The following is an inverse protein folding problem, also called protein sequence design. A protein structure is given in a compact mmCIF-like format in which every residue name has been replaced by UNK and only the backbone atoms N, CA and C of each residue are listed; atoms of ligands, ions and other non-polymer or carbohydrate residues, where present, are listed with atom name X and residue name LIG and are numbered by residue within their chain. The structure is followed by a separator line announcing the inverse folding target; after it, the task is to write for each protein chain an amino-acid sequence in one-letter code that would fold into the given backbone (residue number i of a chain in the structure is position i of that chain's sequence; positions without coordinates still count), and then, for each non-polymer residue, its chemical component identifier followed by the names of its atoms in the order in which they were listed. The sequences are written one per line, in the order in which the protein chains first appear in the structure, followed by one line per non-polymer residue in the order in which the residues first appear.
data_IF_454733613028
#
_entry.id   IF_454733613028
#
_cell.length_a   1.000
_cell.length_b   1.000
_cell.length_c   1.000
_cell.angle_alpha   90.00
_cell.angle_beta   90.00
_cell.angle_gamma   90.00
#
_symmetry.space_group_name_H-M   'P 1'
#
loop_
_entity.id
_entity.type
_entity.pdbx_description
1 polymer ?
#
# COMPACT_ATOMS: atom_id res chain seq x y z
N UNK A 1 -9.45 12.42 32.05
CA UNK A 1 -9.29 13.79 31.41
C UNK A 1 -7.70 15.14 31.93
N UNK A 2 -7.67 14.32 32.96
CA UNK A 2 -6.61 15.49 33.44
C UNK A 2 -5.25 15.06 33.29
N UNK A 3 -5.03 14.05 32.46
CA UNK A 3 -3.26 13.69 32.17
C UNK A 3 -2.66 14.45 30.98
N UNK A 4 -3.70 14.55 29.82
CA UNK A 4 -3.26 15.40 28.61
C UNK A 4 -3.08 16.21 28.48
N UNK A 5 -3.61 17.37 29.78
CA UNK A 5 -3.19 19.10 29.83
C UNK A 5 -1.76 19.04 30.61
N UNK A 6 -1.86 18.22 30.87
CA UNK A 6 -0.71 18.08 31.90
C UNK A 6 1.02 17.71 31.18
N UNK A 7 0.97 17.02 29.98
CA UNK A 7 1.52 16.56 28.97
C UNK A 7 1.62 17.75 27.91
N UNK A 8 0.81 18.09 27.58
CA UNK A 8 0.91 19.52 26.63
C UNK A 8 1.50 20.93 27.70
N UNK A 9 1.08 21.08 28.56
CA UNK A 9 1.86 22.16 29.42
C UNK A 9 3.40 21.52 29.42
N UNK A 10 3.65 21.25 29.85
CA UNK A 10 5.40 20.36 29.61
C UNK A 10 6.29 20.41 28.30
N UNK A 11 5.13 20.14 27.25
CA UNK A 11 5.96 20.43 26.26
C UNK A 11 5.88 21.38 25.49
N UNK A 12 4.82 22.99 25.58
CA UNK A 12 5.31 24.28 25.96
C UNK A 12 6.44 25.11 26.70
N UNK A 13 6.65 24.22 27.88
CA UNK A 13 7.48 24.69 28.98
C UNK A 13 8.67 24.27 28.48
N UNK A 14 9.11 23.39 27.83
CA UNK A 14 10.34 22.68 27.49
C UNK A 14 10.48 23.65 26.17
N UNK A 15 9.64 23.75 25.03
CA UNK A 15 9.52 24.78 24.08
C UNK A 15 9.96 26.16 24.36
N UNK A 16 9.88 26.68 25.24
CA UNK A 16 9.71 27.75 25.83
C UNK A 16 11.02 27.68 26.40
N UNK A 17 11.65 26.73 27.26
CA UNK A 17 13.02 26.94 27.54
C UNK A 17 14.00 26.53 26.69
N UNK A 18 13.64 25.99 25.76
CA UNK A 18 14.84 26.03 24.51
C UNK A 18 15.09 27.69 23.81
N UNK A 19 14.03 27.94 23.95
CA UNK A 19 13.95 29.42 23.10
C UNK A 19 14.30 30.29 23.87
N UNK A 20 14.15 30.73 25.25
CA UNK A 20 15.22 31.24 26.34
C UNK A 20 16.43 30.99 26.47
N UNK A 21 17.03 29.83 26.00
CA UNK A 21 18.27 29.35 26.65
C UNK A 21 18.98 29.91 25.50
N UNK A 22 18.41 29.43 24.19
CA UNK A 22 19.02 30.09 23.03
C UNK A 22 19.12 31.70 23.09
N UNK A 23 17.84 32.17 23.14
CA UNK A 23 18.35 34.04 23.55
C UNK A 23 19.37 34.26 24.97
N UNK A 24 19.22 33.39 25.75
CA UNK A 24 20.55 33.98 26.35
C UNK A 24 22.00 33.06 26.06
N UNK A 25 22.04 32.34 25.11
CA UNK A 25 23.07 31.61 24.51
C UNK A 25 23.81 33.57 23.91
N UNK A 26 23.21 34.05 23.17
CA UNK A 26 22.66 34.89 21.99
C UNK A 26 23.56 35.97 22.89
N UNK A 27 22.64 36.79 23.91
CA UNK A 27 23.13 37.84 24.59
C UNK A 27 24.49 37.40 25.52
N UNK A 28 24.66 35.97 25.81
CA UNK A 28 25.89 35.67 26.43
C UNK A 28 27.17 36.05 25.31
N UNK A 29 27.08 35.68 24.35
CA UNK A 29 27.73 35.99 23.54
C UNK A 29 28.28 37.00 22.73
N UNK A 30 27.34 38.23 23.00
CA UNK A 30 27.50 39.76 22.46
C UNK A 30 28.12 39.85 23.82
N UNK A 31 28.13 39.48 24.55
CA UNK A 31 28.74 40.21 26.43
C UNK A 31 30.39 39.51 26.73
N UNK A 32 30.74 38.72 25.52
CA UNK A 32 32.15 37.96 26.07
C UNK A 32 33.03 38.80 25.31
N UNK A 33 33.98 39.05 25.11
CA UNK A 33 35.25 38.81 24.90
C UNK A 33 35.47 37.65 23.79
N UNK A 34 35.24 37.01 23.23
CA UNK A 34 35.40 36.02 21.81
C UNK A 34 36.03 36.73 20.70
N UNK A 35 36.38 35.84 20.43
CA UNK A 35 37.53 36.51 19.00
C UNK A 35 36.32 35.84 17.39
N UNK A 36 36.80 36.71 16.69
CA UNK A 36 35.33 37.25 16.15
C UNK A 36 35.00 35.53 14.67
N UNK A 37 35.79 34.87 14.74
CA UNK A 37 36.03 33.67 14.10
C UNK A 37 35.45 32.85 14.69
N UNK A 38 35.39 32.86 16.24
CA UNK A 38 34.83 31.76 16.57
C UNK A 38 33.40 32.45 16.87
N UNK A 39 32.72 33.48 16.72
CA UNK A 39 31.45 33.75 17.16
C UNK A 39 30.60 33.89 15.50
N UNK A 40 31.25 33.94 14.44
CA UNK A 40 30.97 33.18 13.34
C UNK A 40 30.23 31.84 13.31
N UNK A 41 31.14 31.41 13.90
CA UNK A 41 31.14 29.74 13.72
C UNK A 41 30.04 29.41 14.44
N UNK A 42 29.86 29.64 15.54
CA UNK A 42 29.00 29.43 16.63
C UNK A 42 27.49 30.29 16.28
N UNK A 43 27.24 31.10 15.64
CA UNK A 43 26.00 31.66 15.25
C UNK A 43 25.71 31.28 13.87
N UNK A 44 26.55 30.63 13.09
CA UNK A 44 26.16 29.40 12.29
C UNK A 44 25.90 28.52 12.06
N UNK A 45 26.12 27.76 13.50
CA UNK A 45 25.44 26.36 14.04
C UNK A 45 24.22 26.32 14.65
N UNK A 46 24.22 27.53 15.11
CA UNK A 46 22.85 27.86 15.84
C UNK A 46 21.45 28.48 14.43
N UNK A 47 22.45 29.14 13.86
CA UNK A 47 21.51 28.95 12.91
C UNK A 47 21.26 27.89 11.50
N UNK A 48 22.06 27.16 11.84
CA UNK A 48 22.12 25.81 10.93
C UNK A 48 20.82 24.97 11.97
N UNK A 49 20.49 24.73 13.30
CA UNK A 49 20.18 24.16 13.88
C UNK A 49 18.34 25.13 14.10
N UNK A 50 18.37 26.30 13.57
CA UNK A 50 16.94 26.91 13.75
C UNK A 50 16.22 26.48 12.77
N UNK A 51 17.44 26.50 11.51
CA UNK A 51 16.89 26.02 10.10
C UNK A 51 16.43 24.77 9.64
N UNK A 52 17.12 23.63 10.60
CA UNK A 52 16.31 22.31 11.11
C UNK A 52 14.93 22.33 11.95
N UNK A 53 14.73 23.52 12.31
CA UNK A 53 13.23 23.42 13.00
C UNK A 53 12.42 24.64 12.27
N UNK A 54 11.93 24.02 11.17
CA UNK A 54 10.93 24.50 10.15
C UNK A 54 9.85 25.34 11.26
N UNK A 55 9.37 26.54 12.22
CA UNK A 55 8.72 26.55 12.82
C UNK A 55 7.12 27.09 11.80
N UNK A 56 7.50 27.10 10.69
CA UNK A 56 6.09 27.99 9.90
C UNK A 56 4.54 26.96 9.98
N UNK A 57 5.51 25.68 10.98
CA UNK A 57 4.85 24.58 11.00
C UNK A 57 4.05 24.94 12.05
N UNK A 58 3.85 25.71 13.20
CA UNK A 58 3.07 26.52 14.06
C UNK A 58 2.09 27.42 13.74
N UNK A 59 2.75 28.23 12.65
CA UNK A 59 1.75 29.66 12.17
C UNK A 59 0.48 29.06 11.43
N UNK A 60 0.51 27.68 10.69
CA UNK A 60 -0.38 27.24 10.03
C UNK A 60 -1.56 26.75 10.96
N UNK A 61 -1.75 26.74 12.30
CA UNK A 61 -2.56 26.06 12.93
C UNK A 61 -3.96 27.01 13.75
N UNK A 62 -3.26 28.17 13.76
CA UNK A 62 -4.22 28.70 14.14
C UNK A 62 -5.09 30.24 13.35
N UNK A 63 -5.27 29.92 12.26
CA UNK A 63 -6.17 31.26 11.06
C UNK A 63 -6.83 29.78 10.32
N UNK A 64 -8.53 30.70 10.51
CA UNK A 64 -9.53 30.13 8.96
C UNK A 64 -9.67 28.83 9.46
N UNK A 65 -10.62 28.73 10.73
CA UNK A 65 -11.96 27.98 10.89
C UNK A 65 -13.04 28.74 10.49
N UNK A 66 -12.77 29.34 9.34
CA UNK A 66 -14.73 29.57 8.95
C UNK A 66 -14.35 29.21 7.08
N UNK A 67 -15.03 27.56 7.24
CA UNK A 67 -15.24 27.05 5.90
C UNK A 67 -16.42 27.56 4.87
N UNK A 68 -15.92 28.29 3.52
CA UNK A 68 -17.00 28.33 2.82
C UNK A 68 -17.09 26.92 1.94
N UNK A 69 -18.35 26.07 2.33
CA UNK A 69 -18.41 24.82 1.76
C UNK A 69 -18.75 25.08 -0.05
N UNK A 70 -17.61 25.34 -1.03
CA UNK A 70 -17.74 24.92 -2.15
C UNK A 70 -16.05 25.01 -2.77
N UNK A 71 -15.94 23.72 -2.12
CA UNK A 71 -14.82 23.06 -3.17
C UNK A 71 -14.14 21.83 -3.01
N UNK A 72 -14.63 20.91 -4.29
CA UNK A 72 -14.50 19.67 -4.31
C UNK A 72 -14.07 18.99 -5.27
N UNK A 73 -12.77 19.13 -4.93
CA UNK A 73 -11.65 18.78 -6.28
C UNK A 73 -10.35 19.26 -6.03
N UNK A 74 -9.27 18.12 -6.17
CA UNK A 74 -7.69 18.39 -6.45
C UNK A 74 -7.66 19.23 -7.70
N UNK A 75 -6.26 19.76 -7.37
CA UNK A 75 -6.16 20.84 -8.29
C UNK A 75 -4.67 20.56 -8.47
N UNK A 76 -4.16 20.69 -9.71
CA UNK A 76 -2.92 20.10 -10.14
C UNK A 76 -2.58 21.07 -10.83
N UNK A 77 -1.50 21.70 -10.18
CA UNK A 77 -0.88 23.13 -10.56
C UNK A 77 0.66 22.60 -11.28
N UNK A 78 0.95 22.81 -12.70
CA UNK A 78 2.59 22.07 -13.49
C UNK A 78 3.27 22.84 -12.70
N UNK A 79 3.92 22.10 -12.42
CA UNK A 79 5.65 22.81 -11.93
C UNK A 79 5.91 22.59 -10.46
N UNK A 80 4.47 22.43 -9.63
CA UNK A 80 4.24 22.26 -8.11
C UNK A 80 3.25 21.91 -8.28
N UNK A 81 3.11 20.34 -8.32
CA UNK A 81 1.79 19.27 -7.90
C UNK A 81 1.41 20.08 -6.22
N UNK A 82 0.64 20.52 -6.26
CA UNK A 82 -0.57 20.85 -4.61
C UNK A 82 -1.66 19.92 -4.87
N UNK A 83 -1.64 19.25 -3.81
CA UNK A 83 -2.74 18.37 -4.14
C UNK A 83 -3.40 19.13 -2.86
N UNK A 84 -4.74 19.85 -3.27
CA UNK A 84 -5.61 20.68 -2.28
C UNK A 84 -6.65 19.39 -1.99
N UNK A 85 -6.37 19.15 -0.78
CA UNK A 85 -6.87 18.56 -0.33
C UNK A 85 -8.62 18.70 0.28
N UNK A 86 -9.78 18.54 -0.48
CA UNK A 86 -11.33 18.67 0.38
C UNK A 86 -11.55 18.00 0.62
N UNK A 87 -12.39 17.28 1.46
CA UNK A 87 -12.81 16.34 2.10
C UNK A 87 -14.81 16.65 2.35
N UNK A 88 -15.53 16.77 0.98
CA UNK A 88 -16.72 17.45 1.51
C UNK A 88 -17.83 16.48 2.68
N UNK A 89 -17.00 15.57 2.43
CA UNK A 89 -17.88 13.97 3.52
C UNK A 89 -17.26 13.92 4.78
N UNK A 90 -15.65 15.00 5.19
CA UNK A 90 -15.04 14.98 6.51
C UNK A 90 -15.68 15.30 7.29
N UNK A 91 -16.33 14.36 8.18
CA UNK A 91 -16.68 14.91 9.57
C UNK A 91 -15.61 15.40 10.65
N UNK A 92 -15.40 16.24 10.79
CA UNK A 92 -14.76 17.26 12.08
C UNK A 92 -15.47 16.35 13.17
N UNK A 93 -14.40 15.10 13.22
CA UNK A 93 -15.18 14.48 14.78
C UNK A 93 -14.11 14.00 15.83
N UNK A 94 -14.76 12.93 16.71
CA UNK A 94 -13.32 12.38 17.31
C UNK A 94 -12.98 11.02 16.27
N UNK A 95 -11.60 10.65 16.41
CA UNK A 95 -11.17 9.91 15.32
C UNK A 95 -11.81 8.16 16.21
N UNK A 96 -11.79 8.06 17.25
CA UNK A 96 -12.46 6.94 17.90
C UNK A 96 -14.55 6.67 17.62
N UNK A 97 -14.76 8.12 17.11
CA UNK A 97 -16.54 8.18 16.32
C UNK A 97 -16.36 7.74 14.87
N UNK A 98 -15.05 8.26 14.54
CA UNK A 98 -14.81 8.07 12.86
C UNK A 98 -14.62 6.24 12.77
N UNK A 99 -14.12 5.93 13.39
CA UNK A 99 -13.16 4.66 13.50
C UNK A 99 -14.78 3.62 13.74
N UNK A 100 -15.79 3.87 14.44
CA UNK A 100 -16.76 3.69 14.91
C UNK A 100 -18.22 3.25 13.74
N UNK A 101 -18.02 4.72 12.95
CA UNK A 101 -18.63 4.98 12.06
C UNK A 101 -18.20 4.17 10.64
N UNK A 102 -16.73 4.11 10.60
CA UNK A 102 -16.51 3.17 9.59
C UNK A 102 -16.24 1.94 9.67
N UNK A 103 -16.36 1.46 10.60
CA UNK A 103 -16.53 -0.01 11.39
C UNK A 103 -17.79 -0.11 10.95
N UNK A 104 -18.98 0.58 11.21
CA UNK A 104 -20.67 -0.03 10.93
C UNK A 104 -20.40 -0.05 9.34
N UNK A 105 -20.09 1.29 8.32
CA UNK A 105 -20.12 1.14 7.25
C UNK A 105 -19.45 0.00 6.33
N UNK A 106 -18.47 -0.43 6.64
CA UNK A 106 -18.19 -1.24 6.19
C UNK A 106 -18.76 -2.85 6.08
N UNK A 107 -18.82 -3.19 7.47
CA UNK A 107 -20.31 -4.48 8.23
C UNK A 107 -21.69 -4.21 7.56
N UNK A 108 -22.01 -2.81 7.31
CA UNK A 108 -23.50 -2.98 6.78
C UNK A 108 -23.23 -3.39 5.18
N UNK A 109 -21.81 -2.94 4.35
CA UNK A 109 -21.91 -3.39 2.98
C UNK A 109 -21.40 -4.72 2.73
N UNK A 110 -20.55 -5.23 3.41
CA UNK A 110 -20.47 -6.64 4.05
C UNK A 110 -21.73 -7.52 4.26
N UNK A 111 -22.10 -7.05 4.65
CA UNK A 111 -24.10 -7.90 4.95
C UNK A 111 -24.65 -8.01 3.95
N UNK A 112 -24.74 -7.11 3.41
CA UNK A 112 -25.32 -7.36 1.68
C UNK A 112 -25.09 -8.48 1.32
N UNK A 113 -26.51 -9.22 0.78
CA UNK A 113 -26.05 -10.61 0.31
C UNK A 113 -25.83 -10.05 -1.03
N UNK A 114 -25.11 -11.00 -1.69
CA UNK A 114 -24.46 -10.50 -3.28
C UNK A 114 -24.45 -12.05 -3.49
N UNK A 115 -24.06 -11.61 -5.25
CA UNK A 115 -23.80 -13.43 -5.94
C UNK A 115 -22.45 -13.23 -6.49
N UNK A 116 -21.87 -11.87 -7.01
CA UNK A 116 -20.51 -11.49 -8.08
C UNK A 116 -21.21 -10.32 -8.74
N UNK A 117 -20.58 -9.66 -9.41
CA UNK A 117 -20.62 -8.68 -10.68
C UNK A 117 -21.92 -8.53 -11.32
N UNK A 118 -22.65 -7.20 -11.05
CA UNK A 118 -23.39 -7.99 -11.99
C UNK A 118 -23.73 -6.70 -13.06
N UNK A 119 -22.71 -5.73 -13.75
CA UNK A 119 -22.12 -5.27 -14.38
C UNK A 119 -21.70 -5.55 -15.68
N UNK A 120 -21.42 -6.84 -15.45
CA UNK A 120 -21.43 -7.94 -16.69
C UNK A 120 -22.09 -9.35 -16.73
N UNK A 121 -22.23 -10.02 -17.88
CA UNK A 121 -23.04 -10.87 -18.07
C UNK A 121 -21.88 -12.55 -17.35
N UNK A 122 -21.70 -12.98 -16.54
CA UNK A 122 -20.48 -13.55 -15.65
C UNK A 122 -20.87 -15.23 -16.44
N UNK A 123 -22.63 -15.46 -16.88
CA UNK A 123 -22.71 -16.36 -17.71
C UNK A 123 -22.05 -16.67 -18.67
N UNK A 124 -21.42 -15.71 -19.42
CA UNK A 124 -20.54 -15.63 -20.79
C UNK A 124 -19.19 -16.04 -20.27
N UNK A 125 -18.62 -16.01 -19.15
CA UNK A 125 -17.36 -16.50 -18.74
C UNK A 125 -17.22 -17.51 -17.82
N UNK A 126 -18.38 -18.34 -17.51
CA UNK A 126 -17.92 -19.52 -16.72
C UNK A 126 -17.50 -20.00 -16.77
N UNK A 127 -17.01 -21.14 -15.92
CA UNK A 127 -16.04 -22.68 -15.90
C UNK A 127 -16.52 -23.37 -16.83
N UNK A 128 -15.85 -23.56 -17.92
CA UNK A 128 -16.06 -24.29 -19.08
C UNK A 128 -16.09 -26.01 -18.59
N UNK A 129 -17.38 -26.46 -19.17
CA UNK A 129 -17.40 -28.20 -18.91
C UNK A 129 -15.87 -28.94 -19.29
N UNK A 130 -15.11 -28.60 -20.38
CA UNK A 130 -13.70 -29.56 -20.55
C UNK A 130 -12.76 -28.18 -20.61
N UNK A 131 -12.01 -27.71 -19.52
CA UNK A 131 -11.29 -26.95 -19.40
C UNK A 131 -9.97 -26.92 -20.38
N UNK A 132 -9.54 -28.17 -21.18
CA UNK A 132 -8.95 -28.21 -22.39
C UNK A 132 -8.87 -27.67 -23.41
N UNK A 133 -10.48 -27.18 -23.41
CA UNK A 133 -10.64 -26.66 -24.75
C UNK A 133 -10.93 -24.97 -24.41
N UNK A 134 -10.94 -24.32 -23.02
CA UNK A 134 -11.19 -23.07 -22.85
C UNK A 134 -9.79 -22.36 -23.30
N UNK A 135 -10.38 -21.05 -23.95
CA UNK A 135 -9.61 -20.17 -24.20
C UNK A 135 -9.27 -19.47 -22.64
N UNK A 136 -8.43 -19.18 -22.64
CA UNK A 136 -7.99 -18.41 -21.32
C UNK A 136 -7.33 -16.96 -21.88
N UNK A 137 -8.03 -15.88 -20.75
CA UNK A 137 -7.42 -14.77 -20.70
C UNK A 137 -5.58 -14.58 -21.31
N UNK A 138 -4.90 -13.96 -21.17
CA UNK A 138 -3.37 -13.88 -20.98
C UNK A 138 -3.08 -13.49 -19.91
N UNK A 139 -2.96 -14.64 -18.79
CA UNK A 139 -2.75 -14.55 -17.25
C UNK A 139 -1.77 -15.69 -16.97
N UNK A 140 -1.10 -15.18 -15.63
CA UNK A 140 -1.07 -16.69 -15.03
C UNK A 140 -0.77 -16.15 -13.12
N UNK A 141 -0.99 -17.40 -12.40
CA UNK A 141 -0.87 -17.44 -10.78
C UNK A 141 0.38 -17.65 -10.32
N UNK A 142 0.55 -16.42 -9.68
CA UNK A 142 2.62 -16.02 -9.28
C UNK A 142 2.15 -16.38 -7.71
N UNK A 143 3.51 -17.05 -6.92
CA UNK A 143 3.51 -16.84 -5.99
C UNK A 143 5.70 -17.06 -5.70
N UNK A 144 5.88 -16.31 -5.17
CA UNK A 144 7.20 -15.72 -4.58
C UNK A 144 7.45 -16.80 -3.53
N UNK A 145 7.86 -17.68 -3.59
CA UNK A 145 8.33 -18.86 -2.60
C UNK A 145 9.83 -19.54 -2.34
N UNK A 146 10.02 -20.10 -1.06
CA UNK A 146 11.28 -20.49 -0.74
C UNK A 146 11.01 -21.74 -1.01
N UNK A 147 12.09 -22.59 -1.34
CA UNK A 147 11.56 -24.43 -1.01
C UNK A 147 11.46 -24.75 -0.04
N UNK A 148 11.47 -24.17 1.18
CA UNK A 148 10.93 -24.12 2.72
C UNK A 148 9.83 -24.66 2.53
N UNK A 149 9.21 -23.07 2.28
CA UNK A 149 7.43 -23.24 2.22
C UNK A 149 6.23 -23.79 1.41
N UNK A 150 6.87 -24.83 0.85
CA UNK A 150 6.93 -25.98 0.20
C UNK A 150 4.91 -26.68 0.88
N UNK A 151 5.15 -26.68 2.49
CA UNK A 151 3.73 -27.30 2.78
C UNK A 151 3.26 -25.88 2.59
N UNK A 152 3.37 -24.75 3.18
CA UNK A 152 2.51 -23.69 3.43
C UNK A 152 1.93 -23.02 1.94
N UNK A 153 2.49 -23.09 0.78
CA UNK A 153 2.37 -22.89 -0.35
C UNK A 153 1.25 -24.16 -1.21
N UNK A 154 1.53 -25.08 -0.99
CA UNK A 154 0.53 -26.42 -1.06
C UNK A 154 -0.83 -26.12 -0.22
N UNK A 155 -0.92 -25.73 0.80
CA UNK A 155 -2.29 -25.94 1.73
C UNK A 155 -2.61 -24.55 0.49
N UNK A 156 -2.18 -23.53 0.29
CA UNK A 156 -2.93 -22.25 -0.50
C UNK A 156 -3.49 -23.03 -2.02
N UNK A 157 -2.64 -23.62 -2.39
CA UNK A 157 -2.75 -24.52 -4.04
C UNK A 157 -4.13 -24.99 -3.75
N UNK A 158 -4.04 -25.64 -3.00
CA UNK A 158 -5.31 -26.83 -2.88
C UNK A 158 -6.95 -26.42 -2.32
N UNK A 159 -6.93 -25.12 -1.87
CA UNK A 159 -7.68 -24.07 -1.19
C UNK A 159 -8.13 -23.54 -2.93
N UNK A 160 -7.55 -22.91 -3.41
CA UNK A 160 -7.33 -22.23 -4.41
C UNK A 160 -7.91 -22.87 -5.75
N UNK A 161 -7.16 -24.09 -6.05
CA UNK A 161 -7.62 -25.43 -6.79
C UNK A 161 -9.38 -25.32 -6.41
N UNK A 162 -9.74 -25.11 -5.54
CA UNK A 162 -11.48 -25.57 -4.95
C UNK A 162 -11.86 -24.65 -5.33
N UNK A 163 -11.43 -22.98 -4.84
CA UNK A 163 -12.38 -22.27 -5.08
C UNK A 163 -12.36 -21.71 -6.71
N UNK A 164 -11.01 -21.73 -7.53
CA UNK A 164 -11.20 -21.02 -8.26
C UNK A 164 -10.46 -22.21 -9.90
N UNK A 165 -8.78 -22.29 -9.21
CA UNK A 165 -8.17 -22.53 -10.59
C UNK A 165 -8.55 -24.09 -10.84
N UNK A 166 -8.91 -24.86 -10.40
CA UNK A 166 -9.34 -26.32 -10.42
C UNK A 166 -10.23 -26.82 -11.67
N UNK A 167 -11.14 -25.02 -11.97
CA UNK A 167 -12.29 -24.95 -13.25
C UNK A 167 -11.63 -24.81 -14.45
N UNK A 168 -10.57 -23.84 -14.05
CA UNK A 168 -10.26 -22.59 -14.95
C UNK A 168 -8.56 -23.19 -15.36
N UNK A 169 -8.03 -23.70 -14.92
CA UNK A 169 -6.24 -24.11 -15.29
C UNK A 169 -5.60 -23.42 -15.58
N UNK A 170 -5.65 -22.01 -15.01
CA UNK A 170 -4.65 -20.60 -15.49
C UNK A 170 -3.07 -21.68 -14.72
N UNK A 171 -1.51 -21.08 -15.79
CA UNK A 171 -0.57 -21.60 -15.17
C UNK A 171 0.06 -20.98 -13.95
N UNK A 172 0.31 -21.50 -13.17
CA UNK A 172 1.07 -21.24 -11.87
C UNK A 172 2.85 -20.80 -12.74
N UNK A 173 3.28 -19.40 -12.49
CA UNK A 173 4.60 -19.24 -11.98
C UNK A 173 4.78 -19.16 -10.64
N UNK A 174 5.95 -20.08 -10.24
CA UNK A 174 6.89 -19.89 -8.68
C UNK A 174 7.74 -19.49 -9.07
N UNK A 175 7.89 -18.48 -8.28
CA UNK A 175 9.74 -17.37 -8.21
C UNK A 175 10.24 -17.36 -7.16
N UNK A 176 11.15 -17.47 -7.38
CA UNK A 176 12.33 -17.84 -6.04
C UNK A 176 13.62 -17.28 -6.10
N UNK A 177 14.22 -16.39 -5.44
CA UNK A 177 15.83 -16.26 -5.60
C UNK A 177 16.67 -17.38 -5.69
N UNK A 178 16.56 -18.74 -5.09
CA UNK A 178 17.05 -19.52 -5.36
C UNK A 178 16.54 -20.68 -6.13
N UNK A 179 17.52 -21.61 -7.08
CA UNK A 179 16.54 -22.58 -7.40
C UNK A 179 15.90 -23.41 -7.18
N UNK A 180 14.93 -24.05 -7.66
CA UNK A 180 13.90 -24.93 -6.47
C UNK A 180 14.22 -26.44 -6.91
N UNK A 181 14.11 -27.15 -6.07
CA UNK A 181 14.64 -28.11 -5.81
C UNK A 181 13.78 -29.12 -6.78
N UNK A 182 13.60 -30.75 -6.90
CA UNK A 182 13.37 -31.35 -7.83
C UNK A 182 11.77 -31.80 -7.05
N UNK A 183 12.37 -31.92 -5.64
CA UNK A 183 11.35 -32.28 -4.21
C UNK A 183 10.30 -31.06 -4.13
N UNK A 184 10.41 -29.59 -4.51
CA UNK A 184 9.74 -28.97 -4.44
C UNK A 184 8.56 -29.11 -5.40
N UNK A 185 9.28 -28.73 -6.98
CA UNK A 185 8.88 -29.20 -8.01
C UNK A 185 7.68 -30.00 -8.55
N UNK A 186 8.09 -31.39 -7.95
CA UNK A 186 7.10 -32.77 -8.24
C UNK A 186 5.82 -32.42 -6.77
N UNK A 187 6.28 -31.89 -5.83
CA UNK A 187 5.04 -31.39 -4.72
C UNK A 187 3.99 -30.84 -5.19
N UNK A 188 4.81 -29.58 -6.04
CA UNK A 188 3.78 -28.40 -6.65
C UNK A 188 3.04 -29.23 -7.55
N UNK A 189 3.57 -30.14 -8.59
CA UNK A 189 2.86 -30.68 -9.65
C UNK A 189 1.75 -31.58 -8.89
N UNK A 190 1.91 -32.43 -7.76
CA UNK A 190 0.69 -32.91 -7.21
C UNK A 190 -0.28 -32.29 -6.73
N UNK A 191 -0.63 -31.04 -6.59
CA UNK A 191 -1.58 -30.50 -6.13
C UNK A 191 -2.82 -30.02 -7.06
N UNK A 192 -1.97 -29.47 -8.25
CA UNK A 192 -2.66 -29.11 -10.07
C UNK A 192 -2.05 -29.69 -11.15
N UNK A 193 -2.94 -29.96 -11.85
CA UNK A 193 -2.92 -30.72 -13.03
C UNK A 193 -2.63 -29.28 -13.93
N UNK A 194 -2.99 -27.79 -13.75
CA UNK A 194 -2.51 -26.58 -14.36
C UNK A 194 -1.26 -26.84 -14.83
N UNK A 195 -0.27 -26.21 -15.79
CA UNK A 195 1.32 -26.04 -16.42
C UNK A 195 1.52 -25.18 -15.44
N UNK A 196 3.09 -25.88 -14.65
CA UNK A 196 3.63 -24.96 -13.78
C UNK A 196 4.73 -24.71 -14.30
N UNK A 197 5.50 -23.64 -14.14
CA UNK A 197 6.70 -22.56 -14.15
C UNK A 197 7.52 -22.30 -12.79
N UNK A 198 8.63 -22.53 -13.27
CA UNK A 198 9.57 -22.44 -12.28
C UNK A 198 10.96 -21.60 -12.16
N UNK A 199 10.90 -20.36 -12.07
CA UNK A 199 11.73 -19.15 -12.26
C UNK A 199 12.75 -18.73 -11.46
N UNK A 200 13.80 -18.61 -11.29
CA UNK A 200 14.92 -17.58 -10.23
C UNK A 200 14.96 -16.89 -10.86
N UNK A 201 14.81 -15.79 -9.59
CA UNK A 201 15.55 -14.08 -9.95
C UNK A 201 16.58 -13.97 -10.15
N UNK A 202 16.91 -12.86 -11.22
CA UNK A 202 18.62 -12.89 -11.67
C UNK A 202 19.06 -12.04 -10.33
N UNK A 203 19.58 -12.16 -9.96
CA UNK A 203 20.55 -11.23 -8.62
C UNK A 203 20.67 -9.61 -9.22
N UNK A 204 20.55 -9.29 -10.14
CA UNK A 204 20.79 -7.81 -10.65
C UNK A 204 19.44 -7.20 -9.83
N UNK A 205 18.42 -7.79 -10.01
CA UNK A 205 16.34 -7.86 -9.65
C UNK A 205 16.46 -8.10 -8.27
N UNK A 206 17.34 -8.85 -7.81
CA UNK A 206 16.71 -8.77 -6.42
C UNK A 206 17.90 -8.86 -5.41
N UNK A 207 18.97 -8.74 -5.57
CA UNK A 207 19.51 -8.51 -4.50
C UNK A 207 20.26 -6.79 -3.89
N UNK A 208 20.68 -6.98 -3.05
CA UNK A 208 20.74 -5.22 -2.30
C UNK A 208 21.92 -4.25 -3.52
N UNK A 209 21.49 -3.30 -4.08
CA UNK A 209 22.45 -2.90 -4.87
C UNK A 209 23.67 -2.02 -3.83
N UNK A 210 24.77 -2.47 -4.82
CA UNK A 210 25.88 -1.95 -4.38
C UNK A 210 25.98 -0.72 -3.92
N UNK A 211 25.14 0.16 -4.59
CA UNK A 211 24.72 1.36 -3.89
C UNK A 211 24.28 1.94 -2.14
N UNK A 212 24.02 0.68 -2.02
CA UNK A 212 23.30 1.05 -0.86
C UNK A 212 24.47 0.69 0.39
N UNK A 213 24.67 1.99 1.16
CA UNK A 213 25.35 1.45 2.31
C UNK A 213 25.21 0.93 3.25
N UNK A 214 26.11 -0.45 3.62
CA UNK A 214 25.23 -1.71 4.43
C UNK A 214 25.16 -1.14 6.19
N UNK A 215 26.41 0.01 6.10
CA UNK A 215 26.62 0.29 7.52
C UNK A 215 25.55 1.03 8.23
N UNK A 216 25.22 2.17 7.07
CA UNK A 216 23.93 3.07 7.25
C UNK A 216 22.81 2.27 7.11
N UNK A 217 22.65 1.24 6.75
CA UNK A 217 21.29 0.60 6.90
C UNK A 217 20.82 -0.25 8.23
N UNK A 218 22.41 -0.66 8.41
CA UNK A 218 21.80 -1.22 9.76
C UNK A 218 21.28 -0.16 10.74
N UNK A 219 22.21 0.87 10.53
CA UNK A 219 21.78 1.88 11.70
C UNK A 219 19.86 2.22 11.55
N UNK A 220 19.69 2.31 10.79
CA UNK A 220 18.46 2.81 10.66
C UNK A 220 17.38 2.02 10.45
N UNK A 221 18.00 0.77 10.12
CA UNK A 221 16.86 -0.59 10.55
C UNK A 221 17.29 -1.10 12.00
N UNK A 222 18.34 -0.75 12.74
CA UNK A 222 18.03 -0.61 14.18
C UNK A 222 17.02 0.74 14.70
N UNK A 223 16.88 1.79 14.46
CA UNK A 223 16.13 2.74 14.58
C UNK A 223 14.52 2.70 14.14
N UNK A 224 14.20 1.67 13.13
CA UNK A 224 13.48 1.31 12.98
C UNK A 224 12.35 0.44 13.89
N UNK A 225 13.47 -0.75 14.19
CA UNK A 225 12.83 -1.44 15.37
C UNK A 225 13.02 -1.61 16.75
N UNK A 226 13.64 -0.34 16.92
CA UNK A 226 13.28 0.52 18.41
C UNK A 226 11.84 1.03 18.44
N UNK A 227 11.52 1.55 17.24
CA UNK A 227 10.55 1.69 16.97
C UNK A 227 8.69 0.59 16.39
N UNK A 228 9.10 -0.55 16.83
CA UNK A 228 7.97 -1.69 16.61
C UNK A 228 8.04 -1.60 15.03
N UNK A 229 8.48 -1.24 14.05
CA UNK A 229 8.46 -1.30 12.51
C UNK A 229 8.88 -3.05 12.18
N UNK A 230 7.89 -3.73 12.16
CA UNK A 230 7.92 -4.96 11.91
C UNK A 230 8.78 -5.68 10.86
N UNK A 231 9.87 -6.50 10.43
CA UNK A 231 10.42 -7.13 9.34
C UNK A 231 11.89 -6.08 9.48
N UNK A 232 11.72 -4.70 10.04
CA UNK A 232 12.98 -3.97 9.94
C UNK A 232 14.29 -4.32 9.85
N UNK A 233 14.92 -5.22 10.34
CA UNK A 233 16.07 -6.24 10.01
C UNK A 233 16.23 -7.46 8.92
N UNK A 234 14.98 -7.96 8.22
CA UNK A 234 15.01 -8.69 7.75
C UNK A 234 15.47 -8.10 6.14
N UNK A 235 16.77 -8.34 5.73
CA UNK A 235 17.72 -8.08 4.25
C UNK A 235 16.17 -8.56 3.14
N UNK A 236 16.22 -9.92 3.03
CA UNK A 236 15.24 -10.68 2.24
C UNK A 236 13.83 -10.57 2.40
N UNK A 237 13.39 -9.39 3.17
CA UNK A 237 11.77 -8.55 3.15
C UNK A 237 12.24 -7.15 2.11
N UNK A 238 13.38 -6.34 2.75
CA UNK A 238 13.65 -5.09 2.08
C UNK A 238 13.62 -5.74 0.53
N UNK A 239 14.48 -7.08 -0.32
CA UNK A 239 14.54 -7.07 -1.71
C UNK A 239 13.41 -7.80 -1.97
N UNK A 240 12.45 -7.87 -1.32
CA UNK A 240 11.18 -8.59 -1.81
C UNK A 240 10.47 -7.45 -2.04
N UNK A 241 9.93 -6.46 -0.69
CA UNK A 241 9.50 -4.91 -1.48
C UNK A 241 9.81 -4.44 -2.57
N UNK A 242 11.34 -4.41 -2.45
CA UNK A 242 11.79 -3.71 -3.91
C UNK A 242 11.12 -4.54 -5.36
N UNK A 243 11.26 -5.98 -5.21
CA UNK A 243 11.01 -6.86 -5.93
C UNK A 243 10.06 -6.22 -6.90
N UNK A 244 8.75 -6.81 -6.06
CA UNK A 244 7.69 -6.49 -6.37
C UNK A 244 7.14 -4.78 -6.56
N UNK A 245 7.81 -4.05 -6.25
CA UNK A 245 7.35 -2.77 -6.44
C UNK A 245 7.81 -2.33 -7.90
N UNK A 246 8.79 -2.95 -8.72
CA UNK A 246 8.92 -2.63 -10.18
C UNK A 246 9.75 -3.88 -10.53
N UNK A 247 10.63 -4.66 -10.03
CA UNK A 247 11.53 -4.70 -10.96
C UNK A 247 11.14 -6.75 -11.24
N UNK A 248 9.67 -7.05 -10.29
CA UNK A 248 8.98 -8.29 -10.69
C UNK A 248 8.14 -8.13 -12.41
N UNK A 249 7.94 -7.20 -12.65
CA UNK A 249 7.26 -6.79 -13.98
C UNK A 249 8.49 -6.77 -15.42
N UNK A 250 9.45 -6.54 -14.55
CA UNK A 250 11.07 -6.93 -15.98
C UNK A 250 11.46 -8.54 -15.98
N UNK A 251 10.96 -9.30 -15.47
CA UNK A 251 11.15 -10.85 -15.23
C UNK A 251 10.64 -11.07 -17.16
N UNK A 252 11.88 -12.37 -17.89
CA UNK A 252 11.73 -11.95 -19.33
C UNK A 252 10.47 -13.19 -19.45
N UNK A 253 10.40 -14.48 -18.22
CA UNK A 253 9.46 -15.03 -18.08
C UNK A 253 8.08 -14.58 -18.20
N UNK A 254 7.75 -13.47 -17.33
CA UNK A 254 6.57 -12.68 -17.40
C UNK A 254 5.87 -11.75 -18.14
N UNK A 255 7.20 -11.63 -19.14
CA UNK A 255 6.78 -10.85 -20.57
C UNK A 255 5.27 -11.04 -21.24
N UNK A 256 5.41 -12.45 -21.65
CA UNK A 256 4.26 -13.41 -22.17
C UNK A 256 2.96 -12.43 -21.67
N UNK A 257 2.69 -12.37 -20.39
CA UNK A 257 1.38 -12.58 -19.39
C UNK A 257 0.88 -11.08 -19.03
N UNK A 258 -0.31 -11.09 -19.56
CA UNK A 258 -0.55 -9.77 -18.99
C UNK A 258 -1.14 -9.33 -18.10
N UNK A 259 -1.95 -9.98 -17.94
CA UNK A 259 -2.64 -10.60 -16.40
C UNK A 259 -1.76 -11.03 -15.52
N UNK A 260 -1.68 -11.02 -13.86
CA UNK A 260 -1.58 -11.94 -12.72
C UNK A 260 -2.12 -11.93 -11.64
N UNK A 261 -2.32 -12.94 -11.02
CA UNK A 261 -2.63 -12.99 -9.57
C UNK A 261 -1.75 -13.83 -8.64
N UNK A 262 -1.64 -12.88 -7.51
CA UNK A 262 -0.83 -13.19 -6.56
C UNK A 262 -0.87 -13.67 -4.97
N UNK A 263 -0.63 -15.11 -5.29
CA UNK A 263 -1.13 -16.02 -3.74
C UNK A 263 0.11 -16.06 -3.35
N UNK A 264 0.06 -16.33 -2.01
CA UNK A 264 1.20 -16.48 -0.70
C UNK A 264 1.03 -18.13 0.11
N UNK A 265 2.00 -18.32 0.66
CA UNK A 265 1.78 -18.98 1.43
C UNK A 265 0.63 -19.26 2.86
N UNK A 266 0.12 -20.19 3.14
CA UNK A 266 -0.89 -20.34 3.78
C UNK A 266 -2.31 -19.31 3.97
N UNK A 267 -2.68 -18.85 3.12
CA UNK A 267 -4.01 -17.97 2.90
C UNK A 267 -5.08 -18.71 2.45
N UNK A 268 -5.89 -18.17 3.09
CA UNK A 268 -7.30 -18.78 2.80
C UNK A 268 -8.50 -18.64 1.58
N UNK A 269 -8.99 -18.91 0.95
CA UNK A 269 -10.32 -18.75 0.36
C UNK A 269 -11.33 -19.82 0.79
N UNK A 270 -12.23 -18.65 0.91
CA UNK A 270 -13.71 -19.04 1.07
C UNK A 270 -14.89 -19.21 0.04
N UNK A 271 -14.33 -18.60 -1.10
CA UNK A 271 -16.10 -18.47 -2.39
C UNK A 271 -15.00 -19.73 -3.14
N UNK A 272 -16.25 -20.11 -3.39
CA UNK A 272 -16.37 -20.78 -4.83
C UNK A 272 -16.55 -20.12 -6.23
N UNK A 273 -15.41 -19.45 -6.59
CA UNK A 273 -15.77 -18.23 -8.20
C UNK A 273 -16.23 -19.05 -9.18
N UNK A 274 -17.25 -18.83 -9.41
CA UNK A 274 -17.96 -19.51 -10.51
C UNK A 274 -17.80 -19.00 -11.94
N UNK A 275 -17.14 -17.68 -12.23
CA UNK A 275 -16.87 -17.11 -13.24
C UNK A 275 -15.14 -16.49 -13.21
N UNK A 276 -14.67 -16.15 -14.53
CA UNK A 276 -13.09 -15.97 -15.04
C UNK A 276 -12.77 -14.76 -14.59
N UNK A 277 -11.97 -14.85 -13.43
CA UNK A 277 -11.68 -13.05 -13.03
C UNK A 277 -11.29 -12.50 -13.66
N UNK A 278 -9.86 -13.10 -14.40
CA UNK A 278 -9.06 -12.67 -15.41
C UNK A 278 -9.79 -12.13 -16.56
N UNK A 279 -11.03 -12.53 -17.38
CA UNK A 279 -11.34 -12.43 -18.28
C UNK A 279 -12.96 -11.32 -17.92
N UNK A 280 -13.27 -11.30 -16.93
CA UNK A 280 -13.85 -9.84 -16.28
C UNK A 280 -12.90 -8.49 -16.00
N UNK A 281 -11.77 -8.75 -15.54
CA UNK A 281 -10.87 -7.84 -15.50
C UNK A 281 -10.73 -6.86 -16.79
N UNK A 282 -10.45 -8.15 -18.31
CA UNK A 282 -10.05 -7.82 -18.92
C UNK A 282 -11.31 -7.12 -20.08
N UNK A 283 -12.52 -7.88 -19.85
CA UNK A 283 -13.97 -7.41 -20.32
C UNK A 283 -14.09 -5.79 -19.42
N UNK A 284 -13.96 -5.39 -18.40
CA UNK A 284 -14.65 -4.38 -17.84
C UNK A 284 -13.00 -3.63 -17.90
N UNK A 285 -12.28 -3.65 -18.33
CA UNK A 285 -10.64 -2.87 -18.28
C UNK A 285 -10.18 -2.67 -17.48
N UNK A 286 -10.49 -3.49 -16.45
CA UNK A 286 -9.86 -3.35 -15.05
C UNK A 286 -8.16 -3.56 -15.05
N UNK A 287 -7.49 -2.87 -14.30
CA UNK A 287 -6.48 -2.86 -14.25
C UNK A 287 -5.70 -3.24 -12.48
N UNK A 288 -6.34 -2.94 -11.39
CA UNK A 288 -6.00 -3.76 -10.72
C UNK A 288 -7.14 -4.07 -9.74
N UNK A 289 -7.46 -5.02 -9.13
CA UNK A 289 -8.02 -6.13 -7.89
C UNK A 289 -7.45 -6.54 -6.91
N UNK A 290 -8.29 -5.94 -6.01
CA UNK A 290 -8.25 -6.39 -4.57
C UNK A 290 -9.06 -7.03 -3.21
N UNK A 291 -9.00 -7.23 -2.14
CA UNK A 291 -9.69 -7.46 -1.51
C UNK A 291 -9.84 -6.69 0.04
N UNK A 292 -8.62 -6.63 0.60
CA UNK A 292 -8.58 -6.03 1.79
C UNK A 292 -7.61 -4.61 1.67
N UNK A 293 -7.88 -3.52 2.30
CA UNK A 293 -7.63 -2.43 2.36
C UNK A 293 -7.00 -1.94 4.11
N UNK A 294 -5.59 -2.15 3.86
CA UNK A 294 -5.03 -1.57 5.50
C UNK A 294 -4.44 -0.35 5.94
N UNK A 295 -4.01 0.27 7.05
CA UNK A 295 -3.17 1.60 7.27
C UNK A 295 -1.72 0.31 7.73
N UNK A 296 -0.82 0.85 7.14
CA UNK A 296 0.21 0.49 7.06
C UNK A 296 1.23 0.95 7.86
N UNK A 297 2.32 0.40 9.02
CA UNK A 297 3.01 1.15 9.68
C UNK A 297 3.39 2.50 9.51
N UNK A 298 3.34 3.75 10.09
CA UNK A 298 3.37 5.17 9.49
C UNK A 298 5.06 5.19 9.26
N UNK A 299 5.56 4.95 10.18
CA UNK A 299 7.06 4.96 9.91
C UNK A 299 8.19 4.16 9.10
N UNK A 300 7.41 3.10 8.94
CA UNK A 300 7.69 2.23 7.64
C UNK A 300 8.05 3.08 6.35
N UNK A 301 7.01 4.53 6.11
CA UNK A 301 6.74 5.04 4.77
C UNK A 301 7.19 6.74 5.15
N UNK A 302 7.55 6.92 6.19
CA UNK A 302 7.83 8.34 5.87
C UNK A 302 8.17 9.17 5.16
N UNK A 303 9.04 9.16 4.11
CA UNK A 303 9.74 10.08 3.03
C UNK A 303 9.13 8.77 1.87
N UNK A 304 8.09 8.30 1.52
CA UNK A 304 7.48 7.43 0.65
C UNK A 304 6.84 8.46 -0.51
N UNK A 305 5.71 9.52 0.37
CA UNK A 305 5.40 10.78 -0.23
C UNK A 305 5.62 12.01 -0.66
N UNK A 306 6.94 12.12 0.32
CA UNK A 306 7.78 13.30 0.17
C UNK A 306 8.48 13.06 -1.60
N UNK A 307 9.14 11.99 -1.49
CA UNK A 307 9.75 11.25 -2.69
C UNK A 307 8.74 11.59 -4.17
N UNK A 308 8.00 10.87 -3.70
CA UNK A 308 6.33 10.83 -4.94
C UNK A 308 6.38 12.40 -5.09
N UNK A 309 6.03 13.44 -4.53
CA UNK A 309 6.00 14.88 -4.69
C UNK A 309 7.34 14.99 -5.53
N UNK A 310 8.35 15.07 -5.29
CA UNK A 310 9.83 15.21 -5.57
C UNK A 310 9.58 14.84 -7.16
N UNK A 311 9.23 13.55 -7.40
CA UNK A 311 9.21 13.00 -8.89
C UNK A 311 8.36 13.60 -9.74
N UNK A 312 7.30 14.13 -8.90
CA UNK A 312 5.52 14.55 -10.07
C UNK A 312 5.99 16.36 -10.02
N UNK A 313 7.12 16.92 -9.11
CA UNK A 313 7.16 18.29 -9.53
C UNK A 313 8.65 18.42 -10.82
N UNK A 314 8.80 17.01 -10.75
CA UNK A 314 10.47 16.81 -11.41
C UNK A 314 10.39 17.28 -12.95
N UNK A 315 10.50 17.98 -13.73
CA UNK A 315 10.40 18.77 -15.47
C UNK A 315 8.77 18.91 -15.59
N UNK A 316 8.16 17.75 -16.21
CA UNK A 316 6.74 17.92 -16.27
C UNK A 316 6.03 16.70 -16.33
N UNK A 317 6.57 15.61 -14.90
CA UNK A 317 6.04 14.54 -14.93
C UNK A 317 4.71 14.54 -13.89
N UNK A 318 4.20 15.83 -13.80
CA UNK A 318 2.91 15.80 -13.12
C UNK A 318 1.69 14.99 -14.39
N UNK A 319 2.62 15.39 -15.80
CA UNK A 319 1.42 15.04 -16.88
C UNK A 319 0.63 13.29 -16.88
N UNK A 320 1.45 12.66 -16.02
CA UNK A 320 1.94 11.15 -15.86
C UNK A 320 0.02 10.81 -14.90
N UNK A 321 0.05 11.86 -13.68
CA UNK A 321 -1.34 11.92 -12.73
C UNK A 321 -2.74 12.28 -13.62
N UNK A 322 -3.58 10.96 -13.53
CA UNK A 322 -4.53 10.34 -13.47
C UNK A 322 -5.90 11.86 -13.34
N UNK A 323 -6.73 12.63 -13.83
CA UNK A 323 -7.32 12.97 -13.35
C UNK A 323 -8.40 12.95 -12.57
N UNK A 324 -8.83 11.22 -12.84
CA UNK A 324 -10.27 10.76 -12.21
C UNK A 324 -8.78 9.52 -10.90
N UNK A 325 -8.00 10.12 -10.87
CA UNK A 325 -6.87 9.06 -9.51
C UNK A 325 -7.87 8.88 -8.21
N UNK A 326 -7.39 7.95 -7.34
CA UNK A 326 -8.14 8.07 -5.90
C UNK A 326 -7.32 8.87 -5.23
N UNK A 327 -7.04 10.10 -5.45
CA UNK A 327 -6.16 10.93 -4.41
C UNK A 327 -7.01 11.55 -2.86
N UNK A 328 -8.10 10.91 -2.84
CA UNK A 328 -8.79 11.08 -1.66
C UNK A 328 -8.59 10.42 -0.41
N UNK A 329 -8.96 8.77 -1.21
CA UNK A 329 -8.84 7.63 -0.36
C UNK A 329 -7.28 7.73 0.05
N UNK A 330 -6.08 8.11 -0.81
CA UNK A 330 -5.18 7.92 -0.58
C UNK A 330 -4.36 9.21 0.73
N UNK A 331 -4.99 10.56 0.98
CA UNK A 331 -4.55 11.42 1.40
C UNK A 331 -5.60 11.75 2.94
N UNK A 332 -6.81 10.89 2.61
CA UNK A 332 -7.64 11.04 3.62
C UNK A 332 -7.43 10.26 4.84
N UNK A 333 -7.26 10.57 6.16
CA UNK A 333 -6.89 10.09 7.22
C UNK A 333 -7.75 10.24 8.90
N UNK A 334 -8.37 10.48 8.28
CA UNK A 334 -9.59 10.88 9.71
C UNK A 334 -9.77 9.94 10.49
N UNK A 335 -9.65 8.74 10.45
CA UNK A 335 -9.30 7.82 11.28
C UNK A 335 -8.27 7.71 12.00
N UNK A 336 -7.25 7.85 11.51
CA UNK A 336 -5.55 7.67 11.89
C UNK A 336 -5.03 8.84 11.76
N UNK A 337 -5.71 10.45 12.34
CA UNK A 337 -4.70 11.14 11.76
C UNK A 337 -3.28 11.42 11.95
N UNK A 338 -2.66 10.64 13.17
CA UNK A 338 -0.79 10.41 13.43
C UNK A 338 -0.40 9.79 11.86
N UNK A 339 -1.05 8.47 11.40
CA UNK A 339 -0.02 8.22 10.26
C UNK A 339 -0.48 9.07 9.23
N UNK A 340 -1.18 9.97 8.69
CA UNK A 340 -0.40 11.09 7.69
C UNK A 340 0.27 12.31 7.71
N UNK A 341 0.21 12.22 9.45
CA UNK A 341 1.06 13.46 10.11
C UNK A 341 2.48 12.87 9.70
N UNK A 342 3.20 11.42 10.45
CA UNK A 342 4.54 10.73 10.41
C UNK A 342 4.55 10.28 8.35
N UNK A 343 3.76 10.00 7.90
CA UNK A 343 4.29 9.95 6.76
C UNK A 343 4.01 10.96 5.56
N UNK A 344 4.06 12.34 6.16
CA UNK A 344 4.18 13.60 5.50
C UNK A 344 2.99 14.00 4.34
N UNK A 345 1.57 13.41 4.78
CA UNK A 345 0.55 13.79 4.11
C UNK A 345 0.49 11.81 3.12
N UNK A 346 0.98 11.53 3.36
CA UNK A 346 -0.15 9.92 3.16
C UNK A 346 -0.58 9.22 4.27
N UNK A 347 -1.95 9.04 3.77
CA UNK A 347 -2.72 8.24 4.86
C UNK A 347 -2.18 6.88 5.94
N UNK A 348 -1.36 6.05 4.97
CA UNK A 348 -0.48 5.38 4.62
C UNK A 348 -1.80 3.78 4.60
N UNK A 349 -2.85 4.14 3.85
CA UNK A 349 -3.78 3.38 3.51
C UNK A 349 -3.78 2.62 2.22
N UNK A 350 -3.58 1.42 2.19
CA UNK A 350 -3.06 0.89 1.77
C UNK A 350 -4.17 -0.64 0.37
N UNK A 351 -4.17 -0.83 -0.93
CA UNK A 351 -4.35 -2.73 -0.54
C UNK A 351 -3.03 -3.38 -0.30
N UNK A 352 -3.27 -4.31 0.15
CA UNK A 352 -3.12 -5.05 0.79
C UNK A 352 -2.64 -6.43 -0.10
N UNK A 353 -1.45 -6.19 -0.71
CA UNK A 353 -0.77 -6.51 -2.01
C UNK A 353 -0.69 -8.35 -1.71
N UNK A 354 -0.83 -8.73 -0.66
CA UNK A 354 -0.86 -10.66 -0.30
C UNK A 354 -2.25 -11.36 -1.05
N UNK A 355 -3.41 -10.08 -1.78
CA UNK A 355 -4.06 -10.73 -3.02
C UNK A 355 -4.14 -9.42 -3.51
N UNK A 356 -3.73 -9.79 -5.01
CA UNK A 356 -3.61 -8.41 -5.86
C UNK A 356 -3.61 -9.33 -7.18
N UNK A 357 -4.49 -8.95 -8.26
CA UNK A 357 -5.10 -9.48 -9.57
C UNK A 357 -4.36 -8.16 -10.54
N UNK A 358 -3.20 -7.96 -11.05
CA UNK A 358 -2.77 -6.65 -11.60
C UNK A 358 -2.61 -6.95 -13.34
N UNK A 359 -2.87 -5.98 -13.95
CA UNK A 359 -2.82 -5.53 -15.49
C UNK A 359 -1.01 -5.65 -15.50
N UNK A 360 0.03 -6.17 -15.81
CA UNK A 360 0.98 -5.93 -15.65
C UNK A 360 1.75 -4.86 -16.58
N UNK A 361 0.74 -4.63 -17.95
CA UNK A 361 0.91 -3.60 -18.95
C UNK A 361 0.54 -2.08 -18.03
N UNK A 362 -0.39 -1.73 -16.81
CA UNK A 362 0.22 -0.64 -16.17
C UNK A 362 1.21 -0.56 -15.44
N UNK A 363 1.43 -1.27 -15.11
CA UNK A 363 2.89 -1.24 -13.96
C UNK A 363 4.10 -1.43 -14.71
N UNK A 364 4.40 -1.89 -16.00
CA UNK A 364 5.30 -1.64 -17.15
C UNK A 364 4.98 -0.38 -17.95
N UNK A 365 3.98 0.53 -17.88
CA UNK A 365 3.91 1.73 -18.16
C UNK A 365 5.02 2.91 -18.15
N UNK A 366 5.47 3.79 -18.72
CA UNK A 366 6.54 4.83 -18.60
C UNK A 366 6.03 5.54 -17.25
N UNK A 367 4.45 5.90 -16.88
CA UNK A 367 4.53 6.57 -15.68
C UNK A 367 4.97 5.79 -14.56
N UNK A 368 4.57 5.02 -14.45
CA UNK A 368 4.87 4.05 -12.97
C UNK A 368 6.15 3.29 -13.32
N UNK A 369 6.94 3.19 -14.38
CA UNK A 369 8.25 3.18 -14.25
C UNK A 369 9.53 3.92 -14.20
N UNK A 370 9.14 4.86 -14.51
CA UNK A 370 10.09 6.30 -14.33
C UNK A 370 9.59 6.90 -12.77
N UNK A 371 8.75 7.11 -12.32
CA UNK A 371 8.24 7.05 -10.64
C UNK A 371 8.82 5.76 -9.72
N UNK A 372 9.12 4.59 -10.36
CA UNK A 372 9.29 3.21 -9.15
C UNK A 372 11.35 3.64 -9.47
N UNK A 373 11.49 3.89 -10.81
CA UNK A 373 13.39 4.06 -10.86
C UNK A 373 13.50 5.28 -9.74
N UNK A 374 12.39 6.41 -9.97
CA UNK A 374 12.99 7.52 -9.03
C UNK A 374 13.28 7.20 -7.74
N UNK A 375 12.04 6.42 -7.12
CA UNK A 375 11.78 5.82 -5.84
C UNK A 375 13.35 5.02 -5.53
N UNK A 376 13.18 4.19 -6.40
CA UNK A 376 14.78 2.72 -6.23
C UNK A 376 16.10 3.82 -6.08
N UNK A 377 16.20 4.58 -7.01
CA UNK A 377 17.29 5.50 -6.78
C UNK A 377 17.75 6.24 -5.42
N UNK A 378 16.65 6.56 -4.66
CA UNK A 378 17.03 6.84 -3.42
C UNK A 378 17.32 5.91 -2.57
N UNK A 379 17.54 4.48 -2.35
CA UNK A 379 17.89 3.21 -1.88
C UNK A 379 16.60 3.08 -0.47
N UNK A 380 16.00 4.06 -0.70
CA UNK A 380 14.88 3.86 0.99
C UNK A 380 13.93 2.66 1.30
N UNK A 381 14.20 2.04 0.10
CA UNK A 381 13.36 0.37 -0.05
C UNK A 381 14.87 -0.36 1.35
N UNK A 382 15.41 0.28 1.59
CA UNK A 382 16.86 -0.03 2.45
C UNK A 382 16.98 1.00 3.89
N UNK A 383 17.07 2.30 3.35
CA UNK A 383 17.06 3.21 4.44
C UNK A 383 16.14 3.51 5.18
N UNK A 384 14.64 3.05 4.97
CA UNK A 384 13.38 3.01 5.29
C UNK A 384 12.86 1.51 5.61
N UNK A 385 11.38 1.42 5.40
CA UNK A 385 11.09 -0.17 5.11
C UNK A 385 9.73 0.48 4.49
N UNK A 386 10.12 1.14 3.26
CA UNK A 386 9.04 0.66 2.14
C UNK A 386 8.62 -0.35 1.93
N UNK A 387 6.93 -1.11 2.11
CA UNK A 387 6.61 -2.24 1.32
C UNK A 387 6.30 -1.85 -0.39
N UNK A 388 6.07 -3.26 -0.66
CA UNK A 388 5.43 -3.06 -2.37
C UNK A 388 3.78 -2.58 -2.38
N UNK A 389 3.03 -3.07 -1.18
CA UNK A 389 1.77 -2.52 -0.74
C UNK A 389 1.54 -1.41 -1.22
N UNK A 390 2.44 0.09 -0.33
CA UNK A 390 1.76 1.27 -0.01
C UNK A 390 2.13 1.94 -1.64
N UNK A 391 3.63 1.04 -2.15
CA UNK A 391 3.95 2.03 -3.68
C UNK A 391 3.37 1.47 -4.48
N UNK A 392 2.68 0.27 -4.23
CA UNK A 392 1.58 -0.55 -5.66
C UNK A 392 0.37 0.76 -5.50
N UNK A 393 -0.23 1.31 -4.49
CA UNK A 393 -1.25 1.56 -3.84
C UNK A 393 -0.96 3.26 -4.16
N UNK A 394 -0.65 4.29 -4.23
CA UNK A 394 0.40 5.31 -4.55
C UNK A 394 0.41 5.34 -6.15
N UNK A 395 0.90 4.68 -6.62
CA UNK A 395 1.09 4.41 -8.28
C UNK A 395 -0.30 4.50 -8.86
N UNK A 396 -0.96 3.22 -8.50
CA UNK A 396 -2.38 3.29 -8.97
C UNK A 396 -3.40 4.26 -8.79
N UNK A 397 -3.33 4.84 -7.41
CA UNK A 397 -4.09 6.28 -6.85
C UNK A 397 -3.20 7.18 -8.20
N UNK A 398 -2.40 7.39 -8.37
CA UNK A 398 -1.90 8.70 -9.31
C UNK A 398 -1.91 8.16 -10.60
N UNK A 399 -1.91 7.19 -10.78
CA UNK A 399 -1.47 7.19 -12.58
C UNK A 399 -2.78 6.24 -13.48
N UNK A 400 -3.63 5.24 -12.72
CA UNK A 400 -4.83 4.94 -13.00
C UNK A 400 -5.47 5.83 -12.63
N UNK A 401 -7.02 5.13 -13.84
CA UNK A 401 -8.46 5.91 -13.19
C UNK A 401 -8.71 5.01 -12.33
N UNK A 402 -9.63 5.70 -11.24
CA UNK A 402 -10.10 4.99 -9.99
C UNK A 402 -11.06 3.89 -10.55
N UNK A 403 -12.12 4.00 -10.93
CA UNK A 403 -12.72 3.13 -12.13
C UNK A 403 -12.42 2.00 -12.00
N UNK A 404 -11.22 1.78 -12.77
CA UNK A 404 -10.74 0.92 -13.32
C UNK A 404 -9.72 -0.36 -11.69
N UNK A 405 -9.96 0.86 -11.00
CA UNK A 405 -9.53 -0.65 -9.86
C UNK A 405 -10.71 -0.99 -8.80
N UNK A 406 -10.66 -2.28 -8.89
CA UNK A 406 -11.88 -3.33 -8.52
C UNK A 406 -11.81 -3.81 -7.04
N UNK A 407 -12.87 -3.95 -6.46
CA UNK A 407 -12.81 -4.56 -4.85
C UNK A 407 -13.79 -5.88 -5.35
N UNK A 408 -12.78 -6.65 -5.42
CA UNK A 408 -13.40 -8.14 -5.51
C UNK A 408 -14.07 -8.19 -3.93
N UNK A 409 -14.82 -7.90 -4.03
CA UNK A 409 -15.62 -7.81 -2.51
C UNK A 409 -16.71 -9.38 -2.39
N UNK A 410 -16.83 -9.95 -3.83
CA UNK A 410 -17.23 -11.29 -3.28
C UNK A 410 -16.56 -12.36 -3.11
N UNK A 411 -15.34 -12.25 -3.18
CA UNK A 411 -14.34 -13.35 -2.78
C UNK A 411 -13.71 -13.21 -1.73
N UNK A 412 -14.30 -14.58 -1.20
CA UNK A 412 -13.97 -14.57 0.78
C UNK A 412 -12.24 -14.88 0.26
N UNK A 413 -11.64 -14.57 1.26
CA UNK A 413 -10.42 -14.12 1.30
C UNK A 413 -10.01 -13.78 3.08
N UNK A 414 -8.68 -14.69 3.11
CA UNK A 414 -7.91 -14.44 4.54
C UNK A 414 -6.19 -14.54 4.21
N UNK A 415 -5.34 -13.56 4.95
CA UNK A 415 -3.74 -13.96 5.49
C UNK A 415 -4.12 -13.37 6.75
N UNK A 416 -3.98 -14.18 7.81
CA UNK A 416 -3.94 -13.63 9.50
C UNK A 416 -3.26 -13.00 9.76
N UNK A 417 -3.74 -11.96 10.20
CA UNK A 417 -5.09 -11.62 10.94
C UNK A 417 -6.00 -11.35 10.18
N UNK A 418 -6.03 -10.72 9.02
CA UNK A 418 -7.51 -10.28 8.03
C UNK A 418 -7.74 -11.22 7.24
N UNK A 419 -9.52 -10.54 7.33
CA UNK A 419 -10.15 -11.13 5.83
C UNK A 419 -11.11 -10.25 5.44
N UNK A 420 -11.51 -10.93 4.25
CA UNK A 420 -12.98 -10.51 3.66
C UNK A 420 -13.65 -11.83 3.18
N UNK A 421 -14.89 -11.66 3.88
CA UNK A 421 -15.84 -12.96 4.14
C UNK A 421 -17.51 -12.18 3.88
N UNK A 422 -17.39 -12.21 2.48
CA UNK A 422 -18.77 -11.60 1.63
C UNK A 422 -20.26 -12.72 2.19
N UNK A 423 -21.43 -12.03 2.20
CA UNK A 423 -22.24 -12.42 2.72
C UNK A 423 -22.88 -12.88 1.33
N UNK A 424 -22.83 -14.31 0.74
CA UNK A 424 -23.10 -15.18 -0.35
C UNK A 424 -22.88 -16.82 -0.39
N UNK A 425 -23.83 -16.91 -0.76
CA UNK A 425 -24.24 -18.57 -1.12
C UNK A 425 -23.38 -19.26 -1.68
N UNK A 426 -22.42 -18.90 -2.01
CA UNK A 426 -21.29 -19.24 -2.77
C UNK A 426 -19.90 -19.42 -1.76
N UNK A 427 -20.17 -18.84 -0.23
CA UNK A 427 -19.27 -18.26 0.45
C UNK A 427 -19.38 -19.31 2.08
N UNK A 428 -18.51 -19.95 2.16
CA UNK A 428 -18.91 -20.82 3.39
C UNK A 428 -17.15 -21.11 4.19
N UNK A 429 -17.44 -21.12 5.95
CA UNK A 429 -16.06 -21.38 6.35
C UNK A 429 -15.62 -20.14 6.88
N UNK A 430 -16.04 -18.59 6.79
CA UNK A 430 -15.47 -17.78 7.26
C UNK A 430 -16.83 -16.85 7.92
N UNK A 431 -16.88 -16.30 9.01
CA UNK A 431 -17.73 -14.81 9.54
C UNK A 431 -17.65 -13.63 8.61
N UNK A 432 -19.21 -13.78 7.95
CA UNK A 432 -19.37 -12.45 6.85
C UNK A 432 -19.60 -11.08 7.79
N UNK A 433 -19.15 -10.18 7.38
CA UNK A 433 -18.15 -8.92 7.64
C UNK A 433 -17.56 -8.44 8.51
N UNK A 434 -17.36 -9.63 9.39
CA UNK A 434 -15.60 -9.37 9.67
C UNK A 434 -14.51 -8.85 8.90
N UNK A 435 -13.70 -8.40 9.41
CA UNK A 435 -12.42 -7.95 8.80
C UNK A 435 -11.40 -8.67 9.26
N UNK A 436 -11.50 -8.99 10.52
CA UNK A 436 -10.42 -9.50 11.25
C UNK A 436 -10.49 -10.53 12.28
N UNK A 437 -9.51 -11.30 12.60
CA UNK A 437 -9.78 -12.31 13.54
C UNK A 437 -10.68 -11.57 15.22
N UNK A 438 -10.16 -10.48 15.19
CA UNK A 438 -9.31 -9.71 16.56
C UNK A 438 -10.24 -8.17 16.70
N UNK A 439 -11.27 -8.06 17.35
CA UNK A 439 -11.68 -6.42 17.41
C UNK A 439 -10.88 -5.84 17.48
N UNK A 440 -9.65 -5.59 18.21
CA UNK A 440 -8.59 -4.56 17.94
C UNK A 440 -7.95 -4.33 17.00
N UNK A 441 -8.12 -5.53 15.97
CA UNK A 441 -7.54 -4.84 14.26
C UNK A 441 -8.63 -4.12 13.61
N UNK A 442 -9.83 -3.62 13.95
CA UNK A 442 -10.63 -2.86 13.05
C UNK A 442 -10.27 -1.79 12.93
N UNK A 443 -9.05 -1.30 13.72
CA UNK A 443 -8.51 0.68 13.66
C UNK A 443 -7.71 0.27 12.37
N UNK A 444 -7.69 -0.91 11.92
CA UNK A 444 -6.36 -0.86 10.47
C UNK A 444 -7.07 -1.01 9.50
N UNK A 445 -8.30 -1.27 9.68
CA UNK A 445 -9.10 -1.46 8.34
C UNK A 445 -9.54 -0.11 7.38
N UNK A 446 -9.09 -0.21 6.80
CA UNK A 446 -9.26 1.44 5.66
C UNK A 446 -10.30 1.39 4.67
N UNK A 447 -11.20 -0.14 4.16
CA UNK A 447 -12.28 -0.19 3.42
C UNK A 447 -13.17 0.65 3.33
N UNK A 448 -13.66 1.73 4.41
CA UNK A 448 -14.62 2.68 4.51
C UNK A 448 -14.58 3.61 3.76
N UNK A 449 -12.57 4.16 4.22
CA UNK A 449 -12.23 5.56 2.59
C UNK A 449 -12.53 5.06 1.06
N UNK A 450 -12.10 3.92 1.50
CA UNK A 450 -12.71 3.39 -0.30
C UNK A 450 -13.54 3.34 -0.95
N UNK A 451 -14.66 2.81 0.24
CA UNK A 451 -16.19 2.60 0.10
C UNK A 451 -16.55 4.14 -0.70
N UNK A 452 -16.14 5.15 0.73
CA UNK A 452 -16.67 6.57 0.48
C UNK A 452 -16.80 7.39 -1.44
N UNK A 453 -15.08 7.06 -0.95
CA UNK A 453 -14.46 8.01 -2.04
C UNK A 453 -13.61 7.55 -2.95
N UNK A 454 -14.00 5.94 -3.62
CA UNK A 454 -13.14 5.55 -4.98
C UNK A 454 -14.51 5.19 -5.59
N UNK A 455 -15.58 4.16 -4.91
CA UNK A 455 -16.46 3.30 -5.14
C UNK A 455 -18.02 4.15 -5.19
N UNK A 456 -18.22 5.26 -5.62
CA UNK A 456 -19.33 5.54 -5.58
C UNK A 456 -20.83 5.13 -6.04
N UNK A 457 -20.07 4.50 -7.41
CA UNK A 457 -21.54 3.37 -7.88
C UNK A 457 -20.76 1.97 -7.78
N UNK A 458 -19.87 1.67 -7.33
CA UNK A 458 -19.33 0.05 -6.85
C UNK A 458 -19.85 -1.15 -6.29
N UNK A 459 -20.66 -0.12 -4.95
CA UNK A 459 -21.25 -1.01 -4.15
C UNK A 459 -22.48 -1.36 -4.87
N UNK A 460 -23.08 -0.50 -6.55
CA UNK A 460 -24.58 -1.23 -6.84
C UNK A 460 -23.78 -2.05 -7.95
N UNK A 461 -22.61 -2.59 -8.52
CA UNK A 461 -22.41 -3.75 -8.80
C UNK A 461 -22.39 -4.88 -8.72
N UNK A 462 -22.84 -5.36 -7.18
CA UNK A 462 -22.96 -6.47 -6.57
C UNK A 462 -24.62 -6.34 -6.17
#
# INVERSE_FOLDING_TARGET
MLSLKHSLRWVYLLAACNVIIILAIMVYLDATPLDQEVRSTIRESIQSLTNKFDFTYLKGINKDSKGSAQDTGYTLEPGNVKFKFVNPKAKQGDPKEILEQNTRKYTEVMNQKIAGPKDFDLDSIRAPSDPGTYEHANATIVALVRNSEAIGIGRTIRKFERSFNGKFKYPYTFINDEPFSDKFKKKMQSYSDAPMEFITIPRELWDRPESIDAKKQDELMQIMEDHDVGYAKMLSYHNMCRFYSGNFYLLPELQKYRYYWRIEPNVDFYTDIKYDVFKYMEAKKRIYGFTINLYDIDRSVETLWPETLKFLNKGDNYKYVNKNGAFQWLLDDLQNPRNAKTANGYSTCHFWSNFEIGDMNFFRSEAYMEWFKHLDSTGKFYYERWGDAPVHSIGLALFADKKDIHWFRDIGYSHDPYLNCPHSDDTSGCKTGSSGQWEHLLDQNCMANWIDYSMEDTIGIY
#
